data_IF_463340392506
#
_entry.id   IF_463340392506
#
_cell.length_a   1.000
_cell.length_b   1.000
_cell.length_c   1.000
_cell.angle_alpha   90.00
_cell.angle_beta   90.00
_cell.angle_gamma   90.00
#
_symmetry.space_group_name_H-M   'P 1'
#
loop_
_entity.id
_entity.type
_entity.pdbx_description
1 polymer ?
#
# COMPACT_ATOMS: atom_id res chain seq x y z
N UNK A 1 14.34 -21.25 0.92
CA UNK A 1 12.64 -20.91 0.92
C UNK A 1 11.91 -21.06 -0.54
N UNK A 2 10.46 -21.74 -0.24
CA UNK A 2 10.07 -21.91 -1.54
C UNK A 2 9.89 -20.85 -2.46
N UNK A 3 9.59 -21.30 -3.79
CA UNK A 3 9.08 -19.64 -5.03
C UNK A 3 8.40 -18.86 -4.25
N UNK A 4 7.24 -19.66 -3.78
CA UNK A 4 5.43 -18.62 -3.17
C UNK A 4 5.80 -18.06 -2.32
N UNK A 5 6.77 -18.32 -1.04
CA UNK A 5 7.35 -17.59 0.03
C UNK A 5 8.55 -16.45 -0.77
N UNK A 6 9.22 -16.98 -1.50
CA UNK A 6 10.20 -15.97 -2.09
C UNK A 6 9.28 -14.54 -2.75
N UNK A 7 8.10 -14.82 -3.51
CA UNK A 7 7.83 -14.18 -4.22
C UNK A 7 6.47 -12.91 -3.44
N UNK A 8 6.34 -13.80 -2.42
CA UNK A 8 5.57 -12.75 -1.38
C UNK A 8 6.58 -12.29 -0.30
N UNK A 9 7.14 -12.74 0.34
CA UNK A 9 8.66 -11.46 0.98
C UNK A 9 9.25 -10.61 0.05
N UNK A 10 9.37 -11.28 -1.47
CA UNK A 10 9.69 -10.28 -2.26
C UNK A 10 9.21 -8.95 -2.77
N UNK A 11 7.80 -9.45 -2.80
CA UNK A 11 7.04 -8.40 -3.33
C UNK A 11 7.08 -7.09 -2.24
N UNK A 12 6.65 -7.46 -0.51
CA UNK A 12 6.83 -6.72 0.76
C UNK A 12 8.07 -5.93 0.97
N UNK A 13 9.08 -6.67 0.65
CA UNK A 13 10.54 -6.38 0.34
C UNK A 13 10.64 -5.23 -0.15
N UNK A 14 10.35 -5.39 -1.38
CA UNK A 14 10.79 -4.36 -2.46
C UNK A 14 9.54 -3.21 -2.49
N UNK A 15 7.86 -3.34 -2.02
CA UNK A 15 7.55 -1.69 -1.56
C UNK A 15 7.89 -1.39 -0.70
N UNK A 16 8.43 -1.95 0.50
CA UNK A 16 9.22 -1.36 1.74
C UNK A 16 10.45 -0.64 1.28
N UNK A 17 11.29 -1.16 0.19
CA UNK A 17 12.97 -0.66 -0.42
C UNK A 17 11.90 1.01 -1.26
N UNK A 18 11.08 0.81 -1.87
CA UNK A 18 10.92 1.62 -2.86
C UNK A 18 10.08 2.48 -2.28
N UNK A 19 9.81 2.39 -1.05
CA UNK A 19 9.11 3.74 -0.39
C UNK A 19 9.42 5.63 -0.59
N UNK A 20 10.42 5.12 -0.63
CA UNK A 20 11.14 6.80 -0.04
C UNK A 20 11.02 7.57 -1.46
N UNK A 21 11.53 7.12 -2.71
CA UNK A 21 10.54 7.45 -4.10
C UNK A 21 9.55 7.41 -4.89
N UNK A 22 8.30 6.92 -3.70
CA UNK A 22 7.51 6.20 -4.20
C UNK A 22 6.43 7.44 -5.14
N UNK A 23 6.08 7.33 -6.52
CA UNK A 23 5.70 8.32 -7.26
C UNK A 23 6.68 10.11 -7.68
N UNK A 24 7.87 9.34 -7.52
CA UNK A 24 8.77 10.72 -8.63
C UNK A 24 8.67 9.97 -9.94
N UNK A 25 8.36 10.53 -10.96
CA UNK A 25 8.08 9.92 -12.37
C UNK A 25 8.88 10.21 -13.17
N UNK A 26 10.03 10.92 -12.57
CA UNK A 26 11.51 11.83 -13.41
C UNK A 26 12.67 10.67 -13.37
N UNK A 27 12.70 10.32 -14.33
CA UNK A 27 14.30 9.13 -14.07
C UNK A 27 15.38 10.10 -13.57
N UNK A 28 15.71 11.41 -14.48
CA UNK A 28 16.88 11.92 -14.54
C UNK A 28 16.77 12.76 -13.02
N UNK A 29 16.15 12.80 -12.04
CA UNK A 29 15.94 12.91 -10.58
C UNK A 29 16.55 11.37 -10.31
N UNK A 30 15.77 10.20 -10.25
CA UNK A 30 16.03 9.18 -9.85
C UNK A 30 17.55 8.87 -9.55
N UNK A 31 17.98 9.11 -10.93
CA UNK A 31 19.55 8.63 -11.27
C UNK A 31 20.25 9.76 -10.30
N UNK A 32 19.99 11.21 -10.56
CA UNK A 32 20.44 12.00 -9.36
C UNK A 32 20.65 11.81 -7.61
N UNK A 33 19.73 11.12 -7.30
CA UNK A 33 19.36 10.56 -5.93
C UNK A 33 20.06 9.23 -5.74
N UNK A 34 19.88 8.16 -6.48
CA UNK A 34 20.79 7.11 -6.61
C UNK A 34 22.38 7.25 -6.52
N UNK A 35 22.95 8.02 -7.15
CA UNK A 35 24.38 8.95 -7.23
C UNK A 35 25.06 8.94 -5.65
N UNK A 36 23.74 9.55 -4.89
CA UNK A 36 23.92 10.67 -3.85
C UNK A 36 24.07 9.55 -2.55
N UNK A 37 22.55 8.96 -2.67
CA UNK A 37 22.16 8.10 -1.67
C UNK A 37 21.96 6.60 -1.67
N UNK A 38 21.85 6.25 -3.08
CA UNK A 38 21.49 5.17 -2.99
C UNK A 38 19.78 5.31 -3.93
N UNK A 39 19.36 3.82 -3.77
CA UNK A 39 17.97 3.57 -4.19
C UNK A 39 16.44 3.05 -3.02
N UNK A 40 17.20 2.26 -2.26
CA UNK A 40 16.62 1.55 -1.16
C UNK A 40 16.53 1.66 0.02
N UNK A 41 15.31 1.91 0.50
CA UNK A 41 14.91 1.54 1.97
C UNK A 41 15.51 3.63 2.33
N UNK A 42 15.25 4.48 1.22
CA UNK A 42 15.47 6.18 1.99
C UNK A 42 14.44 6.38 2.83
N UNK A 43 14.86 7.51 3.45
CA UNK A 43 13.62 7.81 3.88
C UNK A 43 13.12 8.75 3.13
N UNK A 44 11.53 8.52 3.39
CA UNK A 44 10.91 10.09 2.73
C UNK A 44 11.30 11.38 2.55
N UNK A 45 11.49 11.95 1.50
CA UNK A 45 11.88 13.22 1.61
C UNK A 45 11.24 14.03 0.38
N UNK A 46 10.46 15.59 1.19
CA UNK A 46 9.81 15.92 0.37
C UNK A 46 10.42 17.02 -1.18
N UNK A 47 11.98 17.35 -0.47
CA UNK A 47 13.02 17.51 -1.40
C UNK A 47 13.02 17.03 -2.79
N UNK A 48 13.35 15.75 -2.46
CA UNK A 48 13.57 15.04 -3.68
C UNK A 48 11.85 14.61 -5.32
N UNK A 49 10.87 15.79 -4.55
CA UNK A 49 10.09 16.06 -5.40
C UNK A 49 9.95 17.58 -5.71
N UNK A 50 10.82 18.60 -5.77
CA UNK A 50 10.66 20.20 -5.68
C UNK A 50 10.90 19.95 -7.40
N UNK A 51 9.83 20.66 -8.08
CA UNK A 51 10.69 21.26 -9.15
C UNK A 51 10.48 20.01 -10.61
N UNK A 52 9.77 18.97 -10.07
CA UNK A 52 9.63 17.44 -11.42
C UNK A 52 7.92 17.04 -10.89
N UNK A 53 7.76 16.15 -11.78
CA UNK A 53 6.43 15.51 -11.97
C UNK A 53 6.46 13.98 -10.58
N UNK A 54 5.73 14.57 -9.67
CA UNK A 54 5.63 13.54 -8.50
C UNK A 54 4.35 14.20 -7.52
N UNK A 55 4.17 13.26 -6.40
CA UNK A 55 3.59 13.49 -5.31
C UNK A 55 3.91 13.07 -4.02
N UNK A 56 4.59 13.75 -3.20
CA UNK A 56 4.77 13.52 -2.00
C UNK A 56 4.00 13.21 -0.96
N UNK A 57 3.64 11.17 -0.85
CA UNK A 57 2.44 10.91 -0.18
C UNK A 57 2.54 10.69 0.85
N UNK A 58 3.73 9.93 1.53
CA UNK A 58 4.71 9.21 2.72
C UNK A 58 5.43 10.42 3.57
N UNK A 59 4.59 11.54 3.81
CA UNK A 59 5.45 12.55 4.51
C UNK A 59 5.54 12.02 6.25
N UNK A 60 4.37 10.96 6.64
CA UNK A 60 4.28 10.35 8.10
C UNK A 60 5.13 8.85 8.32
N UNK A 61 5.83 8.81 7.34
CA UNK A 61 6.39 7.35 6.82
C UNK A 61 7.69 7.18 7.31
N UNK A 62 8.33 6.03 7.70
CA UNK A 62 9.48 5.73 8.03
C UNK A 62 10.50 4.85 6.88
N UNK A 63 11.56 4.96 6.53
CA UNK A 63 12.26 3.78 5.75
C UNK A 63 12.38 2.63 6.25
N UNK A 64 12.11 1.97 5.26
CA UNK A 64 11.15 0.23 5.82
C UNK A 64 9.60 0.18 5.97
N UNK A 65 8.96 0.60 6.16
CA UNK A 65 7.89 0.75 6.42
C UNK A 65 7.11 0.62 5.04
N UNK A 66 5.56 -0.14 4.79
CA UNK A 66 4.77 -0.51 3.37
C UNK A 66 3.90 1.27 3.39
N UNK A 67 4.21 1.03 1.81
CA UNK A 67 3.42 2.13 0.98
C UNK A 67 1.81 1.08 1.77
N UNK A 68 1.05 1.73 0.36
CA UNK A 68 -0.36 1.03 0.39
C UNK A 68 -0.03 -0.02 0.08
N UNK A 69 0.32 -0.75 -1.06
CA UNK A 69 0.66 -2.01 -1.59
C UNK A 69 0.95 -2.85 -0.83
N UNK A 70 1.88 -2.49 0.32
CA UNK A 70 2.53 -3.67 1.06
C UNK A 70 1.08 -4.05 1.94
N UNK A 71 0.75 -3.10 2.72
CA UNK A 71 -0.67 -3.18 3.68
C UNK A 71 -1.74 -4.37 3.03
N UNK A 72 -2.05 -4.12 2.00
CA UNK A 72 -3.49 -4.72 1.15
C UNK A 72 -2.49 -6.02 0.99
N UNK A 73 -1.29 -5.82 0.57
CA UNK A 73 -0.65 -7.51 0.49
C UNK A 73 -0.45 -8.39 1.54
N UNK A 74 -0.35 -7.31 2.77
CA UNK A 74 -0.18 -8.42 4.14
C UNK A 74 -1.77 -8.46 4.74
N UNK A 75 -2.17 -7.52 4.85
CA UNK A 75 -4.00 -7.97 5.36
C UNK A 75 -3.89 -9.33 4.24
N UNK A 76 -4.23 -9.29 2.96
CA UNK A 76 -4.78 -10.61 2.03
C UNK A 76 -3.65 -11.86 2.96
N UNK A 77 -2.50 -11.74 3.06
CA UNK A 77 -1.51 -12.67 3.68
C UNK A 77 -2.45 -13.55 4.89
N UNK A 78 -2.64 -12.10 6.05
CA UNK A 78 -3.04 -12.59 7.41
C UNK A 78 -4.51 -13.29 7.27
N UNK A 79 -4.95 -12.85 6.18
CA UNK A 79 -6.83 -13.35 5.85
C UNK A 79 -6.30 -14.50 5.26
N UNK A 80 -5.38 -14.66 4.75
CA UNK A 80 -5.21 -16.46 3.57
C UNK A 80 -4.56 -17.26 5.24
N UNK A 81 -4.08 -16.90 6.20
CA UNK A 81 -3.62 -17.55 7.01
C UNK A 81 -4.53 -17.96 7.96
N UNK A 82 -5.28 -16.95 8.09
CA UNK A 82 -6.42 -16.68 9.04
C UNK A 82 -7.75 -18.27 9.18
N UNK A 83 -7.86 -17.72 7.46
CA UNK A 83 -9.36 -18.50 6.82
C UNK A 83 -8.85 -19.75 6.18
N UNK A 84 -7.38 -20.19 5.62
CA UNK A 84 -7.14 -21.24 4.87
C UNK A 84 -7.53 -21.41 3.59
N UNK A 85 -8.18 -20.04 3.08
CA UNK A 85 -8.83 -20.37 1.96
C UNK A 85 -9.55 -18.34 1.32
N UNK A 86 -9.88 -18.25 0.26
CA UNK A 86 -10.30 -16.37 0.22
C UNK A 86 -11.42 -16.41 0.59
N UNK A 87 -11.52 -15.95 1.58
CA UNK A 87 -13.07 -15.62 1.52
C UNK A 87 -13.19 -13.76 1.54
N UNK A 88 -14.27 -13.59 0.67
CA UNK A 88 -14.68 -12.51 -0.07
C UNK A 88 -15.21 -11.43 0.85
N UNK A 89 -16.32 -12.07 1.93
CA UNK A 89 -16.98 -11.22 2.97
C UNK A 89 -16.23 -10.69 3.98
N UNK A 90 -15.19 -11.88 4.44
CA UNK A 90 -14.34 -11.76 5.32
C UNK A 90 -13.68 -10.46 5.07
N UNK A 91 -12.60 -10.97 4.02
CA UNK A 91 -11.69 -10.08 3.63
C UNK A 91 -12.10 -8.56 3.38
N UNK A 92 -13.10 -8.33 2.93
CA UNK A 92 -14.39 -7.44 2.38
C UNK A 92 -14.09 -6.54 3.79
N UNK A 93 -14.47 -7.09 5.01
CA UNK A 93 -14.86 -6.39 6.52
C UNK A 93 -13.52 -6.53 7.60
N UNK A 94 -12.56 -7.14 6.69
CA UNK A 94 -10.76 -6.97 7.51
C UNK A 94 -10.73 -5.84 7.07
N UNK A 95 -10.27 -5.45 5.08
CA UNK A 95 -10.29 -4.22 4.71
C UNK A 95 -10.96 -3.08 5.16
N UNK A 96 -11.91 -3.00 5.63
CA UNK A 96 -12.98 -1.76 5.78
C UNK A 96 -12.71 -1.30 7.36
N UNK A 97 -12.53 -2.78 8.12
CA UNK A 97 -11.50 -2.28 9.77
C UNK A 97 -10.50 -2.11 9.64
N UNK A 98 -9.44 -2.19 8.71
CA UNK A 98 -8.16 -1.78 8.64
C UNK A 98 -8.25 -0.23 8.54
N UNK A 99 -8.38 -0.46 7.06
CA UNK A 99 -8.27 0.89 6.66
C UNK A 99 -9.75 1.96 6.78
N UNK A 100 -10.41 1.59 7.24
CA UNK A 100 -11.95 2.45 7.80
C UNK A 100 -11.21 2.96 9.01
N UNK A 101 -12.46 4.13 9.40
CA UNK A 101 -12.56 4.77 10.45
C UNK A 101 -12.13 3.99 11.81
N UNK A 102 -11.31 4.15 12.58
CA UNK A 102 -11.29 3.68 13.65
C UNK A 102 -10.23 2.09 13.66
N UNK A 103 -9.65 1.89 12.53
CA UNK A 103 -8.85 1.54 12.20
C UNK A 103 -7.52 1.17 12.17
N UNK A 104 -6.40 0.72 12.25
CA UNK A 104 -5.09 0.70 12.54
C UNK A 104 -4.08 1.08 11.34
N UNK A 105 -4.36 1.45 10.52
CA UNK A 105 -3.86 2.13 9.28
C UNK A 105 -3.74 3.50 9.02
N UNK A 106 -2.23 3.68 9.16
CA UNK A 106 -1.70 5.48 8.77
C UNK A 106 -0.65 5.62 7.78
N UNK A 107 -1.87 6.19 6.91
CA UNK A 107 -1.04 6.55 5.60
C UNK A 107 -1.51 7.32 4.89
N UNK A 108 -1.51 7.26 3.44
CA UNK A 108 -2.32 7.79 2.33
C UNK A 108 -2.63 6.81 1.85
N UNK A 109 -3.95 7.32 1.96
CA UNK A 109 -5.39 6.74 1.59
C UNK A 109 -5.41 7.16 -0.29
N UNK A 110 -5.21 6.51 -1.55
CA UNK A 110 -5.66 6.61 -2.27
C UNK A 110 -7.23 6.42 -2.88
N UNK A 111 -7.43 7.14 -3.90
CA UNK A 111 -8.94 7.14 -4.66
C UNK A 111 -9.54 5.88 -4.46
N UNK A 112 -8.85 4.92 -5.22
CA UNK A 112 -9.35 3.54 -5.03
C UNK A 112 -9.63 2.56 -3.83
N UNK A 113 -8.56 2.92 -2.88
CA UNK A 113 -9.24 2.84 -1.47
C UNK A 113 -10.19 3.76 -0.46
N UNK A 114 -10.33 4.73 -0.91
CA UNK A 114 -11.29 5.73 -0.03
C UNK A 114 -12.67 5.10 -0.89
N UNK A 115 -12.31 4.75 -2.44
CA UNK A 115 -14.24 4.83 -2.91
C UNK A 115 -14.64 3.39 -2.62
N UNK A 116 -13.42 2.55 -2.86
CA UNK A 116 -14.08 0.96 -1.93
C UNK A 116 -14.46 1.20 -0.20
N UNK A 117 -13.98 2.11 0.57
CA UNK A 117 -14.32 2.46 1.79
C UNK A 117 -15.80 3.13 2.23
N UNK A 118 -15.62 4.01 0.89
CA UNK A 118 -17.10 4.45 1.03
C UNK A 118 -18.54 3.73 0.69
N UNK A 119 -17.99 2.67 -0.08
CA UNK A 119 -18.68 1.35 -0.16
C UNK A 119 -19.31 0.63 0.29
N UNK A 120 -18.25 0.13 1.45
CA UNK A 120 -18.52 -1.12 2.01
C UNK A 120 -19.18 -0.36 3.29
N UNK A 121 -18.36 1.06 3.60
CA UNK A 121 -19.05 1.27 5.14
C UNK A 121 -20.61 1.61 5.09
N UNK A 122 -21.12 1.86 4.36
CA UNK A 122 -22.61 2.05 4.16
C UNK A 122 -23.57 0.63 4.53
N UNK A 123 -23.17 -0.26 4.40
CA UNK A 123 -23.57 -2.10 4.11
C UNK A 123 -23.02 -2.61 5.47
N UNK A 124 -23.75 -3.40 5.81
CA UNK A 124 -23.71 -4.68 6.65
C UNK A 124 -22.91 -5.58 5.90
N UNK A 125 -21.88 -6.65 6.56
CA UNK A 125 -20.85 -7.68 5.56
C UNK A 125 -21.77 -8.36 4.65
N UNK A 126 -22.66 -9.25 4.91
CA UNK A 126 -24.38 -9.51 4.03
C UNK A 126 -24.27 -9.31 2.76
N UNK A 127 -24.32 -7.96 3.22
CA UNK A 127 -24.68 -6.85 1.37
C UNK A 127 -23.59 -6.25 0.86
N UNK A 128 -22.43 -6.52 1.09
CA UNK A 128 -21.42 -6.21 0.33
C UNK A 128 -21.44 -7.06 -0.89
N UNK A 129 -20.98 -5.87 -2.16
CA UNK A 129 -21.21 -6.09 -3.16
C UNK A 129 -19.91 -7.15 -3.78
N UNK A 130 -19.86 -8.08 -5.06
CA UNK A 130 -18.71 -8.93 -5.47
C UNK A 130 -17.77 -8.14 -5.95
N UNK A 131 -18.28 -7.06 -6.32
CA UNK A 131 -17.07 -5.73 -7.21
C UNK A 131 -17.44 -4.91 -5.95
N UNK A 132 -16.63 -4.58 -5.09
CA UNK A 132 -16.33 -3.42 -4.29
C UNK A 132 -15.44 -2.29 -4.45
N UNK A 133 -14.41 -2.63 -5.34
CA UNK A 133 -13.08 -2.07 -6.19
C UNK A 133 -13.84 -0.69 -6.79
N UNK A 134 -12.92 0.19 -7.09
CA UNK A 134 -13.00 1.09 -7.51
C UNK A 134 -12.36 1.23 -9.14
N UNK A 135 -12.74 2.01 -10.21
CA UNK A 135 -12.03 1.92 -11.79
C UNK A 135 -10.94 3.24 -11.28
N UNK A 136 -9.65 3.52 -11.77
CA UNK A 136 -9.06 4.89 -11.55
C UNK A 136 -8.42 5.62 -12.84
#
# INVERSE_FOLDING_TARGET
MNSNTAAILGALIGDSAALGLHWIYDPKRISEIEASKGLVFLQPDASHYAGIKGYFAHSGKVAGESSGYGEVCLLMLQHLAKHGNFNRIEYQTEYRAYFGPGGTYVGYVDSPTRLTLQTLLRLVPEEFPMASGADD
#
